data_IF_992799452606
#
_entry.id   IF_992799452606
#
_cell.length_a   1.000
_cell.length_b   1.000
_cell.length_c   1.000
_cell.angle_alpha   90.00
_cell.angle_beta   90.00
_cell.angle_gamma   90.00
#
_symmetry.space_group_name_H-M   'P 1'
#
loop_
_entity.id
_entity.type
_entity.pdbx_description
1 polymer ?
#
# COMPACT_ATOMS: atom_id res chain seq x y z
N UNK A 1 11.14 26.20 0.03
CA UNK A 1 9.55 25.51 0.05
C UNK A 1 8.45 26.54 -0.51
N UNK A 2 7.74 27.54 0.55
CA UNK A 2 6.87 28.23 -0.63
C UNK A 2 7.18 28.61 -2.68
N UNK A 3 7.99 28.66 -3.13
CA UNK A 3 7.71 29.06 -4.41
C UNK A 3 7.37 27.81 -4.87
N UNK A 4 8.62 26.60 -4.29
CA UNK A 4 8.08 25.46 -4.95
C UNK A 4 6.59 25.02 -5.03
N UNK A 5 5.84 25.46 -3.42
CA UNK A 5 4.20 25.03 -3.23
C UNK A 5 3.61 26.13 -4.21
N UNK A 6 3.95 27.14 -4.64
CA UNK A 6 3.42 28.25 -5.19
C UNK A 6 3.25 27.59 -6.67
N UNK A 7 4.37 26.99 -6.98
CA UNK A 7 4.31 26.17 -8.66
C UNK A 7 3.41 25.41 -8.69
N UNK A 8 3.86 24.12 -7.52
CA UNK A 8 2.91 23.17 -7.91
C UNK A 8 1.40 22.96 -7.68
N UNK A 9 0.87 24.04 -6.71
CA UNK A 9 -0.41 25.08 -7.01
C UNK A 9 -0.89 25.34 -8.00
N UNK A 10 -0.07 26.13 -8.88
CA UNK A 10 -0.48 26.55 -10.11
C UNK A 10 -0.46 25.49 -10.70
N UNK A 11 0.37 24.86 -11.17
CA UNK A 11 0.14 23.86 -11.94
C UNK A 11 -1.18 22.24 -11.54
N UNK A 12 -1.61 22.57 -10.20
CA UNK A 12 -2.90 21.24 -9.83
C UNK A 12 -4.23 22.49 -10.17
N UNK A 13 -4.27 23.88 -9.99
CA UNK A 13 -5.32 24.50 -9.70
C UNK A 13 -5.90 24.37 -10.99
N UNK A 14 -6.93 23.46 -11.48
CA UNK A 14 -7.85 24.07 -12.81
C UNK A 14 -7.15 23.28 -13.90
N UNK A 15 -6.59 22.84 -13.74
CA UNK A 15 -5.71 21.85 -14.91
C UNK A 15 -6.49 20.62 -15.28
N UNK A 16 -6.57 20.53 -16.50
CA UNK A 16 -7.82 20.00 -17.25
C UNK A 16 -6.36 18.23 -18.07
N UNK A 17 -5.20 19.07 -18.07
CA UNK A 17 -4.51 17.71 -18.38
C UNK A 17 -4.12 17.08 -17.67
N UNK A 18 -4.85 15.76 -17.06
CA UNK A 18 -4.76 15.00 -16.11
C UNK A 18 -3.04 14.43 -15.99
N UNK A 19 -2.71 14.30 -17.73
CA UNK A 19 -1.40 13.93 -17.46
C UNK A 19 -0.09 14.92 -16.52
N UNK A 20 -0.62 16.06 -16.95
CA UNK A 20 0.14 17.05 -16.23
C UNK A 20 -0.05 16.87 -14.60
N UNK A 21 -1.61 16.85 -14.38
CA UNK A 21 -2.15 16.71 -12.24
C UNK A 21 -1.27 15.38 -12.03
N UNK A 22 -1.21 14.34 -12.83
CA UNK A 22 -0.76 13.03 -11.98
C UNK A 22 1.27 13.15 -12.16
N UNK A 23 1.59 14.12 -12.79
CA UNK A 23 3.48 14.18 -12.35
C UNK A 23 3.30 15.25 -11.30
N UNK A 24 2.70 16.17 -11.80
CA UNK A 24 2.66 17.43 -9.97
C UNK A 24 2.44 17.01 -8.82
N UNK A 25 1.14 16.29 -9.02
CA UNK A 25 1.07 15.20 -7.57
C UNK A 25 2.04 14.45 -7.06
N UNK A 26 2.86 13.75 -8.53
CA UNK A 26 3.77 12.78 -7.97
C UNK A 26 5.16 13.46 -7.48
N UNK A 27 5.70 14.52 -8.37
CA UNK A 27 6.41 15.47 -7.39
C UNK A 27 5.59 16.17 -6.20
N UNK A 28 4.94 16.24 -6.19
CA UNK A 28 4.43 16.90 -4.52
C UNK A 28 4.37 15.70 -3.59
N UNK A 29 4.14 14.47 -3.83
CA UNK A 29 4.41 13.02 -2.81
C UNK A 29 5.91 13.29 -2.78
N UNK A 30 6.95 13.02 -3.55
CA UNK A 30 8.12 13.53 -3.47
C UNK A 30 8.94 14.19 -3.28
N UNK A 31 8.35 15.55 -3.09
CA UNK A 31 8.49 16.49 -1.90
C UNK A 31 7.89 16.40 -0.19
N UNK A 32 7.12 15.51 -0.04
CA UNK A 32 6.79 15.70 0.79
C UNK A 32 7.40 14.11 2.01
N UNK A 33 7.85 12.98 1.40
CA UNK A 33 8.84 12.27 1.53
C UNK A 33 10.42 12.72 1.50
N UNK A 34 10.99 13.72 0.58
CA UNK A 34 12.10 13.83 1.11
C UNK A 34 12.70 15.25 1.30
N UNK A 35 11.38 16.14 1.72
CA UNK A 35 11.26 17.48 2.19
C UNK A 35 11.03 17.31 3.84
N UNK A 36 11.81 18.33 4.65
CA UNK A 36 11.48 18.30 6.28
C UNK A 36 10.39 19.16 6.39
N UNK A 37 10.10 19.23 7.65
CA UNK A 37 9.09 19.61 8.30
C UNK A 37 8.67 21.66 8.19
N UNK A 38 9.60 21.64 7.52
CA UNK A 38 9.25 23.48 6.98
C UNK A 38 8.24 23.83 5.50
N UNK A 39 8.42 21.90 5.00
CA UNK A 39 7.41 22.02 3.66
C UNK A 39 6.13 20.94 4.11
N UNK A 40 6.73 20.41 5.16
CA UNK A 40 5.15 19.70 5.68
C UNK A 40 3.66 20.44 6.10
N UNK A 41 4.26 21.32 6.88
CA UNK A 41 3.83 22.72 7.28
C UNK A 41 2.56 23.15 6.28
N UNK A 42 3.44 23.52 5.02
CA UNK A 42 2.78 24.64 4.25
C UNK A 42 1.72 23.89 3.10
N UNK A 43 2.26 22.86 3.19
CA UNK A 43 1.13 21.44 2.13
C UNK A 43 0.54 20.52 3.55
N UNK A 44 0.16 20.09 4.55
CA UNK A 44 -0.61 19.57 5.82
C UNK A 44 -1.48 20.40 6.14
N UNK A 45 -1.37 21.48 5.77
CA UNK A 45 -2.72 22.74 6.43
C UNK A 45 -3.87 22.51 5.36
N UNK A 46 -4.86 22.74 6.25
CA UNK A 46 -6.11 22.87 5.79
C UNK A 46 -6.65 23.63 4.37
N UNK A 47 -6.10 24.74 4.08
CA UNK A 47 -6.08 25.40 3.50
C UNK A 47 -5.55 24.78 1.73
N UNK A 48 -4.23 24.18 1.77
CA UNK A 48 -3.37 23.55 0.99
C UNK A 48 -4.15 22.54 0.73
N UNK A 49 -4.89 21.79 1.59
CA UNK A 49 -5.77 19.98 1.18
C UNK A 49 -6.90 20.28 0.41
N UNK A 50 -7.64 21.10 1.53
CA UNK A 50 -9.08 21.76 0.38
C UNK A 50 -9.14 22.06 -0.51
N UNK A 51 -8.29 23.52 -0.76
CA UNK A 51 -8.02 24.36 -1.82
C UNK A 51 -7.40 24.09 -2.94
N UNK A 52 -6.56 22.64 -2.99
CA UNK A 52 -5.65 21.88 -3.80
C UNK A 52 -6.14 20.56 -4.04
N UNK A 53 -6.02 19.72 -3.18
CA UNK A 53 -6.16 18.24 -3.31
C UNK A 53 -7.94 18.19 -3.24
N UNK A 54 -8.12 18.40 -2.80
CA UNK A 54 -10.12 18.20 -2.23
C UNK A 54 -10.67 18.73 -3.46
N UNK A 55 -9.98 20.10 -4.15
CA UNK A 55 -10.62 20.40 -5.16
C UNK A 55 -10.56 20.05 -6.54
N UNK A 56 -9.28 19.02 -6.85
CA UNK A 56 -9.07 18.39 -7.87
C UNK A 56 -10.36 17.18 -8.22
N UNK A 57 -10.37 16.60 -6.62
CA UNK A 57 -11.49 15.25 -6.77
C UNK A 57 -13.07 15.88 -6.95
N UNK A 58 -13.24 17.04 -6.60
CA UNK A 58 -14.53 17.65 -6.50
C UNK A 58 -15.70 17.41 -7.76
N UNK A 59 -16.66 16.30 -7.53
CA UNK A 59 -17.51 16.78 -8.63
C UNK A 59 -17.48 17.12 -9.37
N UNK A 60 -17.02 18.91 -9.68
CA UNK A 60 -17.04 20.05 -10.79
C UNK A 60 -16.07 19.60 -11.86
N UNK A 61 -15.02 18.87 -11.43
CA UNK A 61 -13.80 18.88 -12.17
C UNK A 61 -13.89 17.35 -12.47
N UNK A 62 -14.73 16.57 -12.41
CA UNK A 62 -14.93 15.22 -13.19
C UNK A 62 -13.90 14.97 -13.34
N UNK A 63 -12.53 14.48 -12.39
CA UNK A 63 -11.28 13.90 -12.86
C UNK A 63 -11.35 12.03 -13.42
N UNK A 64 -10.47 11.88 -14.06
CA UNK A 64 -10.48 10.19 -13.98
C UNK A 64 -10.05 9.56 -12.55
N UNK A 65 -10.85 8.30 -12.64
CA UNK A 65 -10.63 7.52 -11.27
C UNK A 65 -9.11 7.59 -10.83
N UNK A 66 -8.20 7.25 -11.63
CA UNK A 66 -6.54 7.21 -11.23
C UNK A 66 -6.53 8.61 -10.56
N UNK A 67 -6.78 9.35 -11.19
CA UNK A 67 -6.65 10.62 -10.58
C UNK A 67 -6.63 10.85 -8.79
N UNK A 68 -8.15 10.48 -8.86
CA UNK A 68 -8.86 10.30 -7.44
C UNK A 68 -8.34 9.85 -6.68
N UNK A 69 -8.09 8.11 -6.90
CA UNK A 69 -7.42 7.28 -6.22
C UNK A 69 -6.32 7.94 -5.84
N UNK A 70 -5.38 8.69 -6.65
CA UNK A 70 -3.81 9.46 -6.08
C UNK A 70 -3.79 9.97 -5.03
N UNK A 71 -5.04 10.98 -5.39
CA UNK A 71 -5.60 12.21 -4.00
C UNK A 71 -5.59 11.55 -2.93
N UNK A 72 -6.83 10.84 -2.94
CA UNK A 72 -6.80 9.93 -1.99
C UNK A 72 -6.17 9.43 -1.38
N UNK A 73 -5.15 8.85 -1.94
CA UNK A 73 -4.54 8.03 -1.50
C UNK A 73 -3.16 8.64 -0.36
N UNK A 74 -2.75 10.12 -1.02
CA UNK A 74 -2.12 11.33 -0.72
C UNK A 74 -2.21 11.72 0.79
N UNK A 75 -3.67 11.87 0.19
CA UNK A 75 -4.69 12.79 1.60
C UNK A 75 -4.47 11.37 2.64
N UNK A 76 -4.59 10.12 3.09
CA UNK A 76 -4.84 9.12 3.51
C UNK A 76 -3.13 8.97 4.15
N UNK A 77 -2.19 8.74 3.17
CA UNK A 77 -0.85 8.42 3.54
C UNK A 77 -0.10 9.99 4.56
N UNK A 78 -1.01 10.71 4.10
CA UNK A 78 -0.56 12.05 5.11
C UNK A 78 -0.71 11.80 6.19
N UNK A 79 -2.15 11.87 6.40
CA UNK A 79 -3.11 11.91 7.79
C UNK A 79 -2.63 10.98 8.45
N UNK A 80 -2.07 9.71 8.01
CA UNK A 80 -1.34 8.43 8.88
C UNK A 80 0.12 8.94 9.36
N UNK A 81 0.49 9.17 8.15
CA UNK A 81 1.91 10.18 8.79
C UNK A 81 2.29 11.10 10.08
N UNK A 82 1.31 12.02 9.62
CA UNK A 82 1.45 13.08 10.43
C UNK A 82 0.49 12.99 11.63
N UNK A 83 -0.14 11.77 11.79
CA UNK A 83 -1.39 12.02 13.16
C UNK A 83 -1.06 12.15 14.27
N UNK A 84 0.27 12.00 14.90
CA UNK A 84 1.28 12.56 16.04
C UNK A 84 1.90 13.68 15.89
N UNK A 85 1.84 14.61 14.87
CA UNK A 85 2.27 16.04 14.80
C UNK A 85 1.21 16.99 14.87
N UNK A 86 1.35 17.66 15.97
CA UNK A 86 -0.10 19.01 16.10
C UNK A 86 0.29 20.01 15.46
N UNK A 87 1.33 20.03 14.53
CA UNK A 87 0.87 21.60 13.72
C UNK A 87 0.80 21.37 12.52
N UNK A 88 0.65 19.79 12.26
CA UNK A 88 -0.14 18.97 10.65
C UNK A 88 -1.22 17.95 10.94
N UNK A 89 -2.09 18.44 11.57
CA UNK A 89 -2.99 17.61 11.86
C UNK A 89 -3.83 18.45 10.93
N UNK A 90 -3.98 19.09 9.68
CA UNK A 90 -4.44 20.04 8.62
C UNK A 90 -5.34 18.92 7.89
N UNK A 91 -4.32 17.89 7.68
CA UNK A 91 -4.88 16.80 6.81
C UNK A 91 -5.66 15.71 7.40
N UNK A 92 -5.30 15.70 8.88
CA UNK A 92 -5.80 14.29 9.70
C UNK A 92 -7.41 14.68 9.55
N UNK A 93 -8.03 16.03 10.15
CA UNK A 93 -9.08 16.92 9.88
C UNK A 93 -9.82 16.32 8.66
N UNK A 94 -9.14 16.89 7.45
CA UNK A 94 -9.45 16.66 5.66
C UNK A 94 -10.17 14.90 5.85
N UNK A 95 -9.33 13.96 6.05
CA UNK A 95 -8.86 12.51 5.72
C UNK A 95 -10.29 12.32 6.85
N UNK A 96 -10.60 12.45 8.32
CA UNK A 96 -11.74 12.19 8.70
C UNK A 96 -13.17 13.16 8.34
N UNK A 97 -12.87 14.03 7.86
CA UNK A 97 -14.35 14.54 7.11
C UNK A 97 -14.63 14.14 6.15
N UNK A 98 -13.67 13.49 4.88
CA UNK A 98 -14.20 12.77 4.19
C UNK A 98 -14.85 11.29 4.22
N UNK A 99 -14.07 10.83 5.37
CA UNK A 99 -14.71 9.25 5.60
C UNK A 99 -15.90 9.70 5.86
N UNK A 100 -16.31 10.52 7.12
CA UNK A 100 -17.40 11.05 7.28
C UNK A 100 -18.66 11.44 6.24
N UNK A 101 -18.45 11.97 5.26
CA UNK A 101 -18.74 11.87 4.27
C UNK A 101 -19.28 10.32 3.28
N UNK A 102 -18.66 9.37 3.77
CA UNK A 102 -18.73 8.29 3.05
C UNK A 102 -17.71 7.92 1.84
N UNK A 103 -16.58 8.64 1.44
CA UNK A 103 -15.95 8.62 0.60
C UNK A 103 -15.32 7.37 1.05
N UNK A 104 -14.69 6.76 0.03
CA UNK A 104 -13.63 5.36 0.15
C UNK A 104 -12.57 5.65 -0.25
N UNK A 105 -11.84 5.48 0.72
CA UNK A 105 -10.42 5.82 0.48
C UNK A 105 -9.73 4.44 -0.22
N UNK A 106 -8.88 4.23 -1.80
CA UNK A 106 -8.26 3.19 -1.80
C UNK A 106 -8.05 2.29 -0.31
N UNK A 107 -7.79 0.65 -0.73
CA UNK A 107 -6.67 0.03 0.23
C UNK A 107 -4.78 0.77 0.20
N UNK A 108 -4.47 1.15 1.15
CA UNK A 108 -3.40 1.58 1.09
C UNK A 108 -2.65 0.90 0.02
N UNK A 109 -2.61 1.70 -0.86
CA UNK A 109 -2.15 1.31 -2.16
C UNK A 109 -0.73 0.48 -2.19
N UNK A 110 -0.53 -1.12 -2.30
CA UNK A 110 1.03 -1.20 -2.46
C UNK A 110 1.44 -1.06 -3.83
N UNK A 111 0.68 -0.28 -4.69
CA UNK A 111 1.28 -0.16 -6.23
C UNK A 111 1.28 1.18 -6.52
N UNK A 112 1.43 2.33 -5.96
CA UNK A 112 1.34 3.31 -5.43
C UNK A 112 3.04 3.91 -5.11
N UNK A 113 4.07 2.48 -5.68
CA UNK A 113 4.99 2.29 -5.06
C UNK A 113 6.33 2.44 -6.39
N UNK A 114 6.51 3.68 -6.48
CA UNK A 114 7.64 3.60 -7.33
C UNK A 114 8.79 2.84 -6.67
N UNK A 115 9.86 2.04 -7.15
CA UNK A 115 10.81 0.82 -7.05
C UNK A 115 11.11 0.20 -5.92
N UNK A 116 11.29 -0.99 -4.91
CA UNK A 116 11.12 -1.45 -3.55
C UNK A 116 12.80 -1.30 -3.46
N UNK A 117 13.53 -0.04 -3.16
CA UNK A 117 14.72 0.62 -3.10
C UNK A 117 14.21 1.71 -1.64
N UNK A 118 13.56 1.67 -1.03
CA UNK A 118 13.66 2.43 0.19
C UNK A 118 13.31 0.87 1.04
N UNK A 119 15.01 1.25 2.21
CA UNK A 119 15.24 -0.01 3.23
C UNK A 119 14.09 -0.10 3.93
N UNK A 120 12.86 0.98 4.62
CA UNK A 120 11.73 1.00 5.23
C UNK A 120 10.30 -0.50 4.52
N UNK A 121 10.54 0.20 3.74
CA UNK A 121 9.47 -1.40 2.63
C UNK A 121 10.45 -2.63 2.52
N UNK A 122 11.36 -2.64 1.99
CA UNK A 122 11.84 -4.03 2.34
C UNK A 122 11.51 -4.64 3.73
N UNK A 123 11.94 -3.81 4.67
CA UNK A 123 12.19 -4.32 6.09
C UNK A 123 10.88 -4.67 6.59
N UNK A 124 9.24 -4.07 5.41
CA UNK A 124 7.90 -4.72 5.66
C UNK A 124 7.92 -5.60 4.73
N UNK A 125 8.36 -5.71 3.80
CA UNK A 125 7.99 -6.65 2.87
C UNK A 125 8.68 -8.00 3.72
N UNK A 126 10.15 -7.61 4.36
CA UNK A 126 10.49 -9.08 4.69
C UNK A 126 9.76 -9.74 6.12
N UNK A 127 9.19 -8.59 6.80
CA UNK A 127 8.19 -9.23 7.56
C UNK A 127 7.19 -9.68 7.15
N UNK A 128 6.29 -9.68 6.34
CA UNK A 128 5.20 -10.24 5.62
C UNK A 128 5.83 -11.79 5.19
N UNK A 129 6.98 -11.41 4.63
CA UNK A 129 7.35 -12.52 3.96
C UNK A 129 7.89 -14.17 4.84
N UNK A 130 8.34 -13.27 6.65
CA UNK A 130 8.33 -13.93 7.77
C UNK A 130 7.36 -15.04 7.80
N UNK A 131 6.05 -13.73 7.84
CA UNK A 131 5.06 -14.90 7.90
C UNK A 131 4.18 -15.97 7.19
N UNK A 132 4.36 -15.65 6.13
CA UNK A 132 4.15 -16.61 5.19
C UNK A 132 5.05 -18.06 5.06
N UNK A 133 6.13 -17.33 5.24
CA UNK A 133 7.70 -18.97 6.21
C UNK A 133 6.77 -19.38 7.19
N UNK A 134 6.44 -18.85 7.93
CA UNK A 134 5.45 -19.26 9.19
C UNK A 134 4.74 -20.36 8.98
N UNK A 135 3.78 -19.46 8.18
CA UNK A 135 2.87 -20.64 8.12
C UNK A 135 2.89 -21.75 6.96
N UNK A 136 3.90 -21.65 6.04
CA UNK A 136 4.18 -22.73 4.98
C UNK A 136 4.48 -23.41 6.01
N UNK A 137 5.95 -23.54 7.29
CA UNK A 137 6.24 -24.35 8.10
C UNK A 137 5.58 -25.06 8.89
N UNK A 138 4.27 -24.55 9.63
CA UNK A 138 3.47 -25.03 10.10
C UNK A 138 2.14 -26.37 9.27
N UNK A 139 2.17 -25.76 8.14
CA UNK A 139 1.43 -26.53 7.04
C UNK A 139 2.64 -27.91 6.68
N UNK A 140 3.56 -27.63 6.73
CA UNK A 140 4.32 -28.65 6.52
C UNK A 140 4.49 -29.69 7.47
N UNK A 141 4.76 -29.18 9.08
CA UNK A 141 4.67 -30.20 9.61
C UNK A 141 3.34 -30.53 9.67
N UNK A 142 2.37 -30.12 10.22
CA UNK A 142 1.10 -30.75 9.94
C UNK A 142 0.79 -32.03 8.86
N UNK A 143 0.97 -31.92 7.61
CA UNK A 143 0.94 -32.71 6.58
C UNK A 143 2.48 -33.51 6.60
N UNK A 144 3.54 -33.36 7.69
CA UNK A 144 4.02 -34.98 8.50
C UNK A 144 3.61 -35.36 9.39
N UNK A 145 2.56 -35.41 10.48
CA UNK A 145 2.29 -35.64 10.97
C UNK A 145 0.84 -36.51 11.03
N UNK A 146 0.49 -35.72 10.38
CA UNK A 146 -1.32 -36.01 10.11
C UNK A 146 -0.80 -37.43 9.20
N UNK A 147 -1.53 -38.77 9.55
CA UNK A 147 -1.85 -40.17 9.47
C UNK A 147 -2.76 -40.23 8.17
N UNK A 148 -2.50 -40.20 6.61
CA UNK A 148 -4.10 -39.85 6.03
C UNK A 148 -5.26 -41.16 6.37
N UNK A 149 -6.63 -40.32 6.89
CA UNK A 149 -7.34 -41.51 6.87
C UNK A 149 -7.92 -41.63 8.11
N UNK A 150 -6.69 -40.79 9.44
CA UNK A 150 -6.85 -41.23 10.51
C UNK A 150 -6.96 -39.86 11.47
N UNK A 151 -7.39 -38.61 10.65
CA UNK A 151 -7.24 -37.02 10.70
C UNK A 151 -8.45 -36.75 11.80
N UNK A 152 -7.91 -36.12 13.34
CA UNK A 152 -9.20 -35.50 13.34
C UNK A 152 -9.64 -34.58 12.53
N UNK A 153 -11.26 -33.88 13.28
CA UNK A 153 -11.79 -33.71 12.13
C UNK A 153 -11.11 -31.63 12.76
N UNK A 154 -10.98 -31.78 13.72
CA UNK A 154 -10.71 -30.52 13.77
C UNK A 154 -8.83 -29.92 13.33
N UNK A 155 -8.23 -30.90 13.72
CA UNK A 155 -6.70 -31.18 12.58
C UNK A 155 -7.39 -30.89 10.77
N UNK A 156 -7.84 -31.73 10.76
CA UNK A 156 -8.31 -31.25 9.32
C UNK A 156 -8.63 -30.21 8.86
N UNK A 157 -9.93 -29.50 9.56
CA UNK A 157 -10.48 -27.94 9.18
C UNK A 157 -9.37 -26.94 9.53
N UNK A 158 -8.14 -27.47 10.43
CA UNK A 158 -7.28 -26.08 10.54
C UNK A 158 -6.18 -25.99 9.31
N UNK A 159 -5.61 -27.48 8.62
CA UNK A 159 -5.39 -27.45 7.54
C UNK A 159 -5.64 -27.38 6.24
N UNK A 160 -7.48 -27.06 6.38
CA UNK A 160 -7.88 -26.71 4.98
C UNK A 160 -8.13 -25.04 5.26
N UNK A 161 -8.08 -24.47 6.46
CA UNK A 161 -7.59 -22.98 6.56
C UNK A 161 -6.52 -22.59 6.19
N UNK A 162 -5.54 -23.11 6.83
CA UNK A 162 -3.90 -23.08 6.39
C UNK A 162 -3.99 -23.08 5.02
N UNK A 163 -4.33 -24.05 4.31
CA UNK A 163 -4.11 -24.11 2.63
C UNK A 163 -4.50 -23.11 2.12
N UNK A 164 -5.89 -22.37 2.59
CA UNK A 164 -6.48 -21.01 1.80
C UNK A 164 -5.67 -19.86 1.92
N UNK A 165 -4.95 -19.45 3.31
CA UNK A 165 -4.57 -19.01 3.80
C UNK A 165 -2.89 -19.00 3.09
N UNK A 166 -2.20 -19.93 2.86
CA UNK A 166 -1.21 -20.00 1.80
C UNK A 166 -1.26 -19.61 0.59
N UNK A 167 -2.02 -20.02 0.02
CA UNK A 167 -2.95 -20.14 -1.32
C UNK A 167 -3.17 -18.80 -1.80
N UNK A 168 -3.72 -17.57 -0.41
CA UNK A 168 -4.10 -16.84 -0.91
C UNK A 168 -2.64 -15.38 -0.73
N UNK A 169 -1.78 -16.12 0.17
CA UNK A 169 -0.60 -15.45 0.31
C UNK A 169 0.27 -15.83 -1.04
N UNK A 170 0.40 -16.72 -1.52
CA UNK A 170 0.92 -17.51 -2.77
C UNK A 170 0.68 -16.28 -3.92
N UNK A 171 -1.06 -15.86 -4.22
CA UNK A 171 -1.37 -15.20 -5.29
C UNK A 171 -0.05 -14.12 -5.26
N UNK A 172 -0.16 -13.64 -3.82
CA UNK A 172 0.28 -11.61 -3.66
C UNK A 172 1.57 -11.88 -3.94
N UNK A 173 2.50 -12.70 -3.67
CA UNK A 173 3.65 -13.51 -4.06
C UNK A 173 3.56 -13.20 -5.56
N UNK A 174 3.37 -14.46 -6.05
CA UNK A 174 3.64 -14.27 -7.35
C UNK A 174 2.91 -12.25 -8.59
N UNK A 175 1.79 -11.95 -7.82
CA UNK A 175 1.98 -10.66 -8.36
C UNK A 175 3.09 -9.55 -7.97
N UNK A 176 3.68 -9.61 -6.43
CA UNK A 176 4.55 -8.68 -6.26
C UNK A 176 5.87 -9.23 -7.25
N UNK A 177 6.43 -10.41 -7.36
CA UNK A 177 7.36 -11.08 -8.44
C UNK A 177 7.19 -10.32 -9.73
N UNK A 178 6.35 -10.16 -10.24
CA UNK A 178 6.19 -9.51 -11.80
C UNK A 178 6.21 -7.86 -11.71
N UNK A 179 6.32 -7.40 -10.83
CA UNK A 179 6.33 -5.64 -10.24
C UNK A 179 7.60 -5.45 -9.61
N UNK A 180 8.02 -6.43 -9.13
CA UNK A 180 10.09 -5.91 -8.07
C UNK A 180 10.55 -5.56 -9.57
N UNK A 181 11.52 -4.68 -9.48
CA UNK A 181 12.71 -4.49 -9.94
C UNK A 181 14.21 -4.94 -9.11
N UNK A 182 14.27 -4.94 -7.88
CA UNK A 182 15.18 -5.52 -7.29
C UNK A 182 15.47 -6.77 -6.98
N UNK A 183 16.86 -7.06 -7.49
CA UNK A 183 16.83 -8.77 -7.71
C UNK A 183 17.56 -9.21 -6.44
N UNK A 184 17.78 -8.80 -5.06
CA UNK A 184 17.85 -9.42 -3.80
C UNK A 184 16.62 -9.70 -3.00
N UNK A 185 15.37 -8.73 -3.81
CA UNK A 185 14.14 -8.95 -3.10
C UNK A 185 13.51 -10.04 -4.08
N UNK A 186 13.65 -9.97 -5.40
CA UNK A 186 12.74 -11.19 -6.09
C UNK A 186 12.97 -12.31 -5.76
N UNK A 187 14.42 -12.65 -5.48
CA UNK A 187 14.80 -14.04 -5.36
C UNK A 187 14.35 -14.30 -3.85
N UNK A 188 14.27 -13.52 -2.61
CA UNK A 188 13.43 -14.12 -2.00
C UNK A 188 11.84 -14.02 -2.19
N UNK A 189 11.49 -13.46 -2.93
CA UNK A 189 9.75 -13.77 -3.09
C UNK A 189 9.69 -15.16 -3.61
N UNK A 190 10.61 -15.05 -4.79
CA UNK A 190 10.82 -16.67 -5.48
C UNK A 190 11.16 -17.37 -4.96
N UNK A 191 11.79 -17.90 -3.97
CA UNK A 191 12.29 -18.84 -3.07
C UNK A 191 11.19 -19.06 -2.13
N UNK A 192 10.42 -18.24 -1.44
CA UNK A 192 9.01 -18.40 -0.39
C UNK A 192 8.03 -19.09 -1.17
N UNK A 193 7.56 -18.49 -2.60
CA UNK A 193 7.09 -18.79 -3.48
C UNK A 193 7.43 -20.25 -3.85
N UNK A 194 8.51 -20.89 -4.04
CA UNK A 194 9.10 -22.34 -4.45
C UNK A 194 8.24 -23.10 -3.04
N UNK A 195 8.76 -22.74 -2.18
CA UNK A 195 8.36 -23.44 -0.42
C UNK A 195 6.86 -24.13 -0.60
N UNK A 196 6.21 -22.24 -1.07
CA UNK A 196 4.51 -22.85 -0.91
C UNK A 196 4.27 -23.92 -2.00
N UNK A 197 4.44 -23.33 -3.35
CA UNK A 197 4.66 -24.49 -4.00
C UNK A 197 4.82 -26.07 -3.63
N UNK A 198 5.79 -26.21 -3.08
CA UNK A 198 6.45 -27.88 -2.68
C UNK A 198 4.97 -28.16 -1.25
N UNK A 199 4.59 -27.48 -0.58
CA UNK A 199 4.06 -27.95 -0.05
C UNK A 199 2.25 -27.91 -0.26
N UNK A 200 2.11 -27.70 -1.15
CA UNK A 200 1.20 -27.86 -2.26
C UNK A 200 0.96 -28.82 -2.37
N UNK A 201 1.85 -28.98 -3.35
CA UNK A 201 2.02 -30.70 -3.84
C UNK A 201 2.25 -31.38 -3.10
N UNK A 202 2.98 -31.55 -1.82
CA UNK A 202 2.25 -32.05 -0.79
C UNK A 202 0.91 -32.42 -0.03
N UNK A 203 0.08 -31.61 -0.28
CA UNK A 203 -1.06 -31.03 0.17
C UNK A 203 -2.22 -32.27 -0.71
N UNK A 204 -1.99 -31.93 -1.98
CA UNK A 204 -2.59 -32.43 -2.92
C UNK A 204 -2.07 -33.97 -3.45
N UNK A 205 -1.13 -34.63 -2.04
CA UNK A 205 -1.23 -36.04 -2.60
C UNK A 205 -2.10 -36.96 -1.79
#
# INVERSE_FOLDING_TARGET
PKDAIRALKKRLNGNKNYREVMLALTVLETCVKNCGHRFHVLVANRDFIDGVLVKIISPKNNPPTIVQDKVLALIQAWADAFRSSPDLTGVVHIYEELKRKGIEFPMADLDALSPIHTPQRIARLRSELDIVRGNTKVMSEMLTEMVPGQEDSSDLELLQELNRTCRAMQQRIVELISRVSNEEVTEELLHVNDDLNNVFLRYER
#
